data_IF_075046044007
#
_entry.id   IF_075046044007
#
_cell.length_a   1.000
_cell.length_b   1.000
_cell.length_c   1.000
_cell.angle_alpha   90.00
_cell.angle_beta   90.00
_cell.angle_gamma   90.00
#
_symmetry.space_group_name_H-M   'P 1'
#
loop_
_entity.id
_entity.type
_entity.pdbx_description
1 polymer ?
#
# COMPACT_ATOMS: atom_id res chain seq x y z
N UNK A 1 16.07 -12.48 11.80
CA UNK A 1 15.18 -12.55 11.53
C UNK A 1 14.71 -11.39 10.83
N UNK A 2 15.07 -11.52 9.52
CA UNK A 2 14.97 -10.29 7.88
C UNK A 2 13.76 -9.92 8.51
N UNK A 3 13.62 -8.34 8.43
CA UNK A 3 12.20 -7.95 8.29
C UNK A 3 10.94 -8.53 7.60
N UNK A 4 10.04 -8.45 8.01
CA UNK A 4 8.72 -9.01 7.48
C UNK A 4 7.71 -8.79 6.74
N UNK A 5 8.38 -8.91 4.94
CA UNK A 5 7.38 -8.45 3.70
C UNK A 5 6.10 -8.90 4.31
N UNK A 6 5.18 -7.74 3.91
CA UNK A 6 3.79 -7.67 3.92
C UNK A 6 3.27 -8.18 2.46
N UNK A 7 2.36 -8.83 2.67
CA UNK A 7 1.18 -8.75 1.05
C UNK A 7 0.47 -8.40 1.16
N UNK A 8 0.29 -7.32 0.09
CA UNK A 8 -1.24 -7.22 0.03
C UNK A 8 -2.16 -7.78 -0.91
N UNK A 9 -3.45 -8.29 -1.25
CA UNK A 9 -4.02 -8.87 -2.05
C UNK A 9 -5.45 -8.01 -2.02
N UNK A 10 -5.25 -8.06 -3.74
CA UNK A 10 -6.77 -7.61 -4.30
C UNK A 10 -7.65 -9.12 -4.89
N UNK A 11 -8.75 -9.03 -4.37
CA UNK A 11 -9.43 -10.20 -5.68
C UNK A 11 -10.59 -9.73 -6.38
N UNK A 12 -10.98 -10.60 -7.41
CA UNK A 12 -11.60 -10.23 -7.75
C UNK A 12 -13.47 -10.73 -7.52
N UNK A 13 -14.60 -10.15 -7.78
CA UNK A 13 -15.70 -10.49 -7.25
C UNK A 13 -16.64 -10.81 -8.20
N UNK A 14 -17.38 -11.75 -9.01
CA UNK A 14 -17.90 -12.49 -9.16
C UNK A 14 -17.10 -12.12 -10.97
N UNK A 15 -15.77 -12.82 -10.55
CA UNK A 15 -14.94 -12.80 -11.69
C UNK A 15 -14.10 -12.32 -12.57
N UNK A 16 -15.07 -10.62 -11.80
CA UNK A 16 -14.03 -9.38 -12.64
C UNK A 16 -13.32 -8.37 -11.24
N UNK A 17 -12.50 -7.54 -11.74
CA UNK A 17 -12.32 -6.19 -10.89
C UNK A 17 -13.22 -5.50 -10.90
N UNK A 18 -13.46 -4.72 -10.06
CA UNK A 18 -14.20 -3.76 -10.60
C UNK A 18 -13.49 -2.28 -11.18
N UNK A 19 -12.09 -2.27 -10.91
CA UNK A 19 -11.67 -1.39 -11.55
C UNK A 19 -9.80 -2.26 -12.02
N UNK A 20 -9.38 -1.62 -13.07
CA UNK A 20 -8.31 -2.30 -13.85
C UNK A 20 -7.21 -1.57 -12.52
N UNK A 21 -7.28 -0.77 -11.73
CA UNK A 21 -6.01 -0.44 -10.97
C UNK A 21 -6.62 0.11 -9.42
N UNK A 22 -6.23 0.09 -8.62
CA UNK A 22 -6.25 1.28 -7.70
C UNK A 22 -5.19 2.14 -7.29
N UNK A 23 -5.38 2.79 -6.37
CA UNK A 23 -4.34 4.11 -5.55
C UNK A 23 -4.42 3.50 -4.19
N UNK A 24 -3.23 3.12 -3.73
CA UNK A 24 -2.42 3.25 -2.52
C UNK A 24 -1.18 3.58 -2.38
N UNK A 25 -1.62 4.15 -0.61
CA UNK A 25 -0.37 5.05 -0.11
C UNK A 25 0.13 3.76 1.02
N UNK A 26 1.45 4.28 1.14
CA UNK A 26 1.87 3.13 2.12
C UNK A 26 3.01 4.43 3.08
N UNK A 27 2.30 5.16 3.93
CA UNK A 27 2.81 5.85 4.75
C UNK A 27 4.07 5.75 5.82
N UNK A 28 5.33 5.82 6.51
CA UNK A 28 5.72 5.61 7.30
C UNK A 28 5.10 6.60 7.91
N UNK A 29 4.80 6.41 9.81
CA UNK A 29 4.34 6.80 10.91
C UNK A 29 5.43 7.06 12.08
N UNK A 30 5.46 8.14 12.65
CA UNK A 30 6.45 8.46 13.82
C UNK A 30 6.19 7.16 15.26
N UNK A 31 4.85 6.95 14.97
CA UNK A 31 4.33 5.89 16.28
C UNK A 31 3.39 5.13 15.64
N UNK A 32 2.86 4.32 16.37
CA UNK A 32 1.70 3.39 16.34
C UNK A 32 -0.12 3.77 17.30
N UNK A 33 0.54 5.14 17.37
CA UNK A 33 -1.16 5.59 18.19
C UNK A 33 -2.02 5.83 17.04
N UNK A 34 -3.28 5.79 17.33
CA UNK A 34 -3.99 6.27 16.74
C UNK A 34 -4.15 7.85 15.86
N UNK A 35 -3.80 8.57 16.82
CA UNK A 35 -3.47 10.32 16.80
C UNK A 35 -2.77 9.83 15.74
N UNK A 36 -1.19 9.35 15.78
CA UNK A 36 -0.42 9.62 14.77
C UNK A 36 -0.56 8.77 13.58
N UNK A 37 -1.44 8.11 13.58
CA UNK A 37 -2.27 7.27 11.96
C UNK A 37 -2.80 8.47 11.33
N UNK A 38 -3.92 8.67 12.16
CA UNK A 38 -4.85 9.67 11.65
C UNK A 38 -4.48 10.75 11.42
N UNK A 39 -3.64 11.37 11.64
CA UNK A 39 -2.64 12.72 11.27
C UNK A 39 -1.90 12.34 9.80
N UNK A 40 -1.60 11.30 9.13
CA UNK A 40 -1.10 11.11 8.06
C UNK A 40 -2.30 11.22 6.58
N UNK A 41 -3.19 11.25 7.35
CA UNK A 41 -5.00 11.05 6.46
C UNK A 41 -4.48 12.38 5.53
N UNK A 42 -4.18 13.47 5.78
CA UNK A 42 -4.38 14.83 4.60
C UNK A 42 -3.21 14.39 3.85
N UNK A 43 -1.76 13.90 4.15
CA UNK A 43 -0.98 14.05 3.86
C UNK A 43 -0.85 13.21 2.53
N UNK A 44 -1.41 11.81 2.64
CA UNK A 44 -1.64 10.48 1.88
C UNK A 44 -3.01 10.99 0.64
N UNK A 45 -4.43 11.78 1.32
CA UNK A 45 -5.43 11.83 0.30
C UNK A 45 -4.32 13.19 -1.08
N UNK A 46 -3.32 14.36 -0.22
CA UNK A 46 -2.69 14.82 -1.52
C UNK A 46 -1.56 14.07 -2.64
N UNK A 47 -0.86 12.86 -1.69
CA UNK A 47 -0.52 12.10 -2.64
C UNK A 47 -1.47 11.22 -3.39
N UNK A 48 -2.37 10.74 -3.30
CA UNK A 48 -3.16 10.23 -4.06
C UNK A 48 -3.80 10.73 -5.24
N UNK A 49 -4.21 12.15 -5.19
CA UNK A 49 -4.45 13.63 -5.54
C UNK A 49 -3.34 13.39 -6.76
N UNK A 50 -1.93 13.56 -6.47
CA UNK A 50 -0.76 13.35 -7.67
C UNK A 50 -0.78 12.13 -8.73
N UNK A 51 0.59 12.17 -9.05
CA UNK A 51 0.91 11.08 -10.00
C UNK A 51 1.39 9.91 -9.02
N UNK A 52 0.92 8.88 -9.21
CA UNK A 52 1.27 7.82 -8.98
C UNK A 52 1.82 6.42 -9.65
N UNK A 53 2.79 6.05 -9.05
CA UNK A 53 3.90 4.92 -9.76
C UNK A 53 3.04 3.44 -10.00
N UNK A 54 3.06 2.70 -11.46
CA UNK A 54 2.48 1.96 -11.28
C UNK A 54 3.11 0.76 -10.90
N UNK A 55 3.17 -0.26 -10.26
CA UNK A 55 2.95 -1.60 -9.60
C UNK A 55 2.37 -2.39 -10.19
N UNK A 56 3.46 -3.30 -10.03
CA UNK A 56 2.08 -5.12 -11.47
C UNK A 56 2.53 -6.16 -10.26
N UNK A 57 1.70 -7.14 -10.35
CA UNK A 57 1.72 -8.67 -9.68
C UNK A 57 3.04 -8.63 -9.61
N UNK A 58 3.38 -9.16 -8.32
CA UNK A 58 4.98 -9.21 -7.64
C UNK A 58 6.20 -8.46 -7.78
N UNK A 59 5.38 -7.18 -8.14
CA UNK A 59 6.85 -6.47 -7.61
C UNK A 59 6.37 -5.25 -6.66
N UNK A 60 7.51 -4.95 -5.90
CA UNK A 60 7.66 -4.33 -4.68
C UNK A 60 6.97 -2.91 -4.73
N UNK A 61 6.29 -2.24 -3.17
CA UNK A 61 5.82 -1.31 -2.66
C UNK A 61 6.77 -0.95 -1.57
N UNK A 62 7.58 -0.07 -1.57
CA UNK A 62 8.55 0.51 -0.60
C UNK A 62 7.41 1.66 -0.26
N UNK A 63 7.60 1.73 1.27
CA UNK A 63 6.97 2.72 2.08
C UNK A 63 7.69 3.88 1.99
N UNK A 64 6.92 5.37 1.77
CA UNK A 64 7.42 6.41 2.21
C UNK A 64 6.20 7.26 1.49
N UNK A 65 6.17 8.68 1.13
CA UNK A 65 5.82 9.93 0.65
C UNK A 65 5.60 9.77 -0.61
N UNK A 66 4.86 8.72 -1.14
CA UNK A 66 4.87 8.40 -2.67
C UNK A 66 3.19 7.34 -2.56
N UNK A 67 2.78 7.40 -3.93
CA UNK A 67 1.52 6.97 -4.37
C UNK A 67 1.64 5.89 -5.03
N UNK A 68 1.39 4.66 -5.29
CA UNK A 68 1.10 3.77 -6.26
C UNK A 68 0.17 3.88 -6.83
N UNK A 69 -0.04 3.47 -8.28
CA UNK A 69 -1.26 2.48 -8.86
C UNK A 69 -1.12 1.01 -8.67
N UNK A 70 -2.20 -0.21 -8.03
CA UNK A 70 -1.90 -1.08 -7.90
C UNK A 70 -2.35 -1.74 -9.58
N UNK A 71 -1.75 -1.90 -10.57
CA UNK A 71 -2.32 -2.83 -11.75
C UNK A 71 -2.48 -3.95 -11.29
N UNK A 72 -3.52 -4.64 -11.48
CA UNK A 72 -4.44 -5.92 -11.68
C UNK A 72 -4.21 -6.73 -12.79
N UNK A 73 -3.80 -8.13 -12.19
CA UNK A 73 -4.03 -8.65 -13.12
C UNK A 73 -5.21 -9.11 -13.81
N UNK A 74 -6.05 -8.95 -14.35
CA UNK A 74 -7.32 -9.21 -14.91
C UNK A 74 -7.42 -10.79 -15.60
N UNK A 75 -6.10 -11.50 -15.73
CA UNK A 75 -6.40 -12.97 -15.82
C UNK A 75 -6.35 -14.10 -14.96
N UNK A 76 -5.45 -13.07 -13.63
CA UNK A 76 -5.79 -13.79 -12.35
C UNK A 76 -6.99 -13.58 -11.59
N UNK A 77 -7.37 -14.99 -10.53
CA UNK A 77 -8.07 -14.74 -9.12
C UNK A 77 -8.10 -13.79 -8.40
N UNK A 78 -6.86 -13.24 -8.26
CA UNK A 78 -6.17 -12.52 -7.21
C UNK A 78 -5.04 -11.67 -7.71
N UNK A 79 -4.62 -10.56 -7.55
CA UNK A 79 -3.45 -10.05 -7.35
C UNK A 79 -2.71 -9.72 -6.30
N UNK A 80 -1.90 -9.99 -6.19
CA UNK A 80 -0.44 -9.93 -5.17
C UNK A 80 0.63 -9.29 -5.02
N UNK A 81 0.68 -8.23 -4.22
CA UNK A 81 1.50 -7.21 -3.99
C UNK A 81 2.85 -7.49 -2.49
N UNK A 82 4.01 -7.21 -2.95
CA UNK A 82 4.78 -7.24 -1.55
C UNK A 82 4.94 -5.68 -1.71
N UNK A 83 4.83 -5.66 0.17
CA UNK A 83 5.02 -4.36 0.53
C UNK A 83 6.68 -4.72 1.54
N UNK A 84 7.45 -3.55 0.95
CA UNK A 84 8.92 -4.47 1.89
C UNK A 84 8.93 -2.84 2.39
N UNK A 85 9.38 -2.93 3.58
CA UNK A 85 10.03 -2.31 4.75
C UNK A 85 11.53 -1.75 4.29
N UNK A 86 11.40 -0.88 3.88
CA UNK A 86 13.29 -0.56 3.64
C UNK A 86 13.80 0.04 5.12
N UNK A 87 15.06 -0.32 5.89
CA UNK A 87 15.76 -0.23 6.65
C UNK A 87 16.18 0.77 6.97
N UNK A 88 15.67 1.80 7.85
CA UNK A 88 16.08 2.95 7.64
C UNK A 88 16.58 3.64 8.92
N UNK A 89 17.34 2.42 9.60
CA UNK A 89 17.57 2.32 10.50
C UNK A 89 17.05 1.80 12.17
N UNK A 90 16.19 1.92 11.90
CA UNK A 90 15.23 0.96 12.81
C UNK A 90 14.94 -0.49 11.89
N UNK A 91 14.89 -1.52 13.15
CA UNK A 91 14.95 -2.97 12.63
C UNK A 91 13.21 -2.63 11.96
N UNK A 92 13.01 -3.28 10.94
CA UNK A 92 11.43 -3.43 10.56
C UNK A 92 10.12 -3.81 11.17
N UNK A 93 10.53 -4.29 12.52
CA UNK A 93 9.47 -4.73 13.33
C UNK A 93 8.95 -3.12 14.49
N UNK A 94 9.58 -2.39 14.48
CA UNK A 94 9.53 -1.21 15.33
C UNK A 94 9.69 -0.16 14.20
N UNK A 95 8.49 -0.36 12.98
CA UNK A 95 8.33 1.02 12.70
C UNK A 95 6.78 0.38 12.44
N UNK A 96 6.09 1.75 12.20
CA UNK A 96 4.49 1.65 12.16
C UNK A 96 4.46 2.50 10.44
N UNK A 97 3.81 1.98 9.96
CA UNK A 97 2.94 2.39 8.81
C UNK A 97 1.27 2.45 8.84
N UNK A 98 1.21 3.31 7.90
CA UNK A 98 -0.28 3.54 8.01
C UNK A 98 -0.55 3.48 6.34
N UNK A 99 -1.80 2.48 6.08
CA UNK A 99 -2.30 2.01 4.52
C UNK A 99 -3.31 3.07 4.23
N UNK A 100 -3.11 3.69 3.01
CA UNK A 100 -4.62 4.91 2.86
C UNK A 100 -4.60 3.97 1.36
N UNK A 101 -6.01 3.12 1.18
CA UNK A 101 -6.36 3.12 0.20
C UNK A 101 -7.37 3.81 -0.89
N UNK A 102 -7.59 3.82 -1.67
CA UNK A 102 -8.73 4.91 -2.76
C UNK A 102 -10.00 3.79 -2.69
N UNK A 103 -9.93 2.73 -2.14
CA UNK A 103 -11.09 2.52 -1.95
C UNK A 103 -11.31 1.55 -0.40
N UNK A 104 -11.99 1.95 0.09
CA UNK A 104 -12.72 0.90 1.43
C UNK A 104 -13.46 -0.41 0.84
N UNK A 105 -12.87 -1.26 2.13
CA UNK A 105 -13.65 -2.68 1.91
C UNK A 105 -14.90 -2.50 1.84
N UNK A 106 -16.06 -2.83 0.89
CA UNK A 106 -17.36 -3.15 1.24
C UNK A 106 -18.06 -4.13 1.31
#
# INVERSE_FOLDING_TARGET
>A
HEGEDYTWRAQKVDNAYADPMMKLVVHPATDGTMEALEALEGEAGELMEGACTDVKAGETITPGETCYNLVFDAAAAETTFVVRPTDDGQEPHDAFFAFFAEHVPT
#
